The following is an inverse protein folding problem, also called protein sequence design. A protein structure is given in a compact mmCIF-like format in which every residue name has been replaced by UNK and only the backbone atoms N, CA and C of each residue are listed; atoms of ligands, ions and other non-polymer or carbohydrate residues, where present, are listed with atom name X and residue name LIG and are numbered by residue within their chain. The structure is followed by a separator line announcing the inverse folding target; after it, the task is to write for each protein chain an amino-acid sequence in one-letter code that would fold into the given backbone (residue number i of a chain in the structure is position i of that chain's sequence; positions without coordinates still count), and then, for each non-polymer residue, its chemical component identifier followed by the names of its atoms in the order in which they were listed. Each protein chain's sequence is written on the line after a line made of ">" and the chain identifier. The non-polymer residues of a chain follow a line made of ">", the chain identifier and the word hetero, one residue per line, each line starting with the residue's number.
data_IF_388874097603
#
_entry.id   IF_388874097603
#
_cell.length_a   1.000
_cell.length_b   1.000
_cell.length_c   1.000
_cell.angle_alpha   90.00
_cell.angle_beta   90.00
_cell.angle_gamma   90.00
#
_symmetry.space_group_name_H-M   'P 1'
#
loop_
_entity.id
_entity.type
_entity.pdbx_description
1 polymer ?
#
# COMPACT_ATOMS: atom_id res chain seq x y z
N UNK A 1 17.04 8.76 -9.35
CA UNK A 1 16.74 8.92 -8.14
C UNK A 1 15.51 7.90 -7.57
N UNK A 2 15.08 7.14 -6.38
CA UNK A 2 13.95 6.86 -5.82
C UNK A 2 13.84 7.07 -4.82
N UNK A 3 12.70 7.84 -3.98
CA UNK A 3 12.78 8.31 -2.45
C UNK A 3 11.89 7.94 -1.85
N UNK A 4 11.12 7.37 -0.48
CA UNK A 4 12.51 6.88 0.40
C UNK A 4 13.01 5.89 -0.02
N UNK A 5 14.53 5.13 0.24
CA UNK A 5 14.77 4.12 0.38
C UNK A 5 14.26 2.90 0.84
N UNK A 6 13.37 3.25 2.32
CA UNK A 6 12.98 2.67 3.26
C UNK A 6 11.50 3.23 3.88
N UNK A 7 10.74 2.85 3.82
CA UNK A 7 8.97 3.33 4.93
C UNK A 7 8.38 2.43 5.20
N UNK A 8 8.56 2.44 6.88
CA UNK A 8 7.11 1.81 7.89
C UNK A 8 6.16 2.56 7.83
N UNK A 9 4.66 1.56 7.53
CA UNK A 9 3.57 2.47 7.89
C UNK A 9 2.78 1.23 8.49
N UNK A 10 1.82 1.33 8.71
CA UNK A 10 0.48 0.89 9.15
C UNK A 10 -0.65 0.89 8.13
N UNK A 11 -1.25 -0.57 8.42
CA UNK A 11 -2.69 -1.17 7.51
C UNK A 11 -3.13 0.16 7.18
N UNK A 12 -3.90 0.16 6.63
CA UNK A 12 -5.33 1.37 5.96
C UNK A 12 -4.44 2.64 5.65
N UNK A 13 -3.23 3.00 6.25
CA UNK A 13 -2.35 4.17 5.76
C UNK A 13 -1.77 4.37 4.56
N UNK A 14 -1.30 5.15 3.86
CA UNK A 14 -1.00 5.67 2.98
C UNK A 14 0.44 5.81 2.85
N UNK A 15 1.23 5.91 1.55
CA UNK A 15 2.43 5.98 1.32
C UNK A 15 3.13 6.44 -0.32
N UNK A 16 3.71 7.46 -0.36
CA UNK A 16 4.03 7.69 -1.68
C UNK A 16 5.43 7.78 -2.10
N UNK A 17 5.92 6.79 -3.34
CA UNK A 17 7.12 6.96 -3.51
C UNK A 17 7.65 7.88 -4.59
N UNK A 18 8.75 8.51 -4.84
CA UNK A 18 8.69 9.58 -5.54
C UNK A 18 10.40 8.72 -6.32
N UNK A 19 9.59 8.75 -7.79
CA UNK A 19 11.01 8.74 -8.88
C UNK A 19 11.72 9.62 -9.53
N UNK A 20 12.63 10.49 -9.82
CA UNK A 20 13.23 11.76 -10.59
C UNK A 20 14.04 11.21 -11.21
N UNK A 21 14.20 11.52 -12.63
CA UNK A 21 15.74 11.24 -13.20
C UNK A 21 16.73 12.63 -13.38
N UNK A 22 17.13 12.88 -12.99
CA UNK A 22 18.58 14.03 -12.68
C UNK A 22 19.59 13.96 -13.70
N UNK A 23 20.20 14.91 -14.27
CA UNK A 23 20.89 15.06 -14.81
C UNK A 23 21.82 14.50 -16.20
N UNK A 24 20.05 14.51 -16.59
CA UNK A 24 19.91 14.23 -18.25
C UNK A 24 18.97 14.61 -19.01
N UNK A 25 19.28 15.27 -20.13
CA UNK A 25 18.73 16.03 -21.32
C UNK A 25 17.83 14.68 -22.08
N UNK A 26 16.89 13.89 -21.83
CA UNK A 26 16.47 13.10 -22.07
C UNK A 26 15.20 13.84 -21.65
N UNK A 27 14.13 13.77 -22.91
CA UNK A 27 12.60 13.56 -22.75
C UNK A 27 11.84 12.41 -21.50
N UNK A 28 11.04 12.17 -20.66
CA UNK A 28 10.78 11.28 -20.26
C UNK A 28 9.28 10.89 -21.00
N UNK A 29 9.35 9.56 -21.60
CA UNK A 29 8.21 9.44 -22.35
C UNK A 29 7.23 8.52 -21.25
N UNK A 30 7.46 7.44 -20.81
CA UNK A 30 7.25 6.79 -19.94
C UNK A 30 7.32 6.08 -18.49
N UNK A 31 6.59 5.61 -18.00
CA UNK A 31 7.09 5.47 -16.84
C UNK A 31 6.52 4.06 -16.11
N UNK A 32 7.23 3.46 -15.47
CA UNK A 32 6.67 1.70 -14.54
C UNK A 32 6.74 1.48 -13.63
N UNK A 33 6.10 1.16 -13.04
CA UNK A 33 6.27 0.47 -11.62
C UNK A 33 6.39 -1.00 -11.39
N UNK A 34 7.37 -1.83 -10.65
CA UNK A 34 7.45 -3.28 -10.27
C UNK A 34 7.83 -2.94 -8.64
N UNK A 35 7.25 -4.21 -8.19
CA UNK A 35 7.38 -4.69 -6.85
C UNK A 35 7.25 -6.13 -6.71
N UNK A 36 8.62 -6.42 -6.08
CA UNK A 36 9.03 -7.68 -5.36
C UNK A 36 8.37 -8.14 -3.90
N UNK A 37 7.39 -8.23 -4.18
CA UNK A 37 6.65 -9.06 -2.77
C UNK A 37 7.65 -9.52 -1.78
N UNK A 38 7.52 -9.25 -0.46
CA UNK A 38 8.45 -9.65 1.10
C UNK A 38 8.23 -11.42 0.60
N UNK A 39 9.16 -12.19 0.63
CA UNK A 39 9.32 -13.47 0.65
C UNK A 39 8.96 -14.08 -1.30
N UNK A 40 9.26 -13.13 -1.98
CA UNK A 40 8.94 -13.56 -3.38
C UNK A 40 10.24 -13.95 -3.39
N UNK A 41 10.17 -14.54 -4.98
CA UNK A 41 11.56 -14.35 -5.73
C UNK A 41 11.87 -13.64 -7.09
N UNK A 42 10.32 -13.13 -7.46
CA UNK A 42 10.09 -12.77 -8.47
C UNK A 42 9.55 -11.23 -8.66
N UNK A 43 9.73 -10.63 -9.27
CA UNK A 43 9.41 -8.67 -9.45
C UNK A 43 7.85 -8.80 -10.15
N UNK A 44 7.28 -8.27 -10.33
CA UNK A 44 5.90 -8.12 -10.77
C UNK A 44 5.59 -6.61 -10.98
N UNK A 45 5.21 -6.38 -12.14
CA UNK A 45 4.61 -5.09 -12.68
C UNK A 45 3.38 -5.01 -12.15
N UNK A 46 3.17 -3.43 -11.78
CA UNK A 46 1.98 -2.68 -10.75
C UNK A 46 1.34 -2.37 -11.84
N UNK A 47 0.18 -2.46 -12.37
CA UNK A 47 -0.94 -1.88 -12.56
C UNK A 47 -1.37 -0.91 -12.16
N UNK A 48 -1.44 0.79 -12.65
CA UNK A 48 -2.24 1.55 -11.98
C UNK A 48 -3.76 1.82 -12.25
N UNK A 49 -4.39 2.15 -10.96
CA UNK A 49 -5.87 2.25 -10.71
C UNK A 49 -6.18 1.84 -9.46
N UNK A 50 -7.28 1.87 -9.34
CA UNK A 50 -7.87 1.13 -7.79
C UNK A 50 -7.12 2.27 -6.80
N UNK A 51 -6.27 1.35 -5.96
CA UNK A 51 -5.65 1.59 -4.66
C UNK A 51 -4.07 2.80 -5.06
N UNK A 52 -4.00 1.95 -6.56
CA UNK A 52 -1.98 2.85 -7.15
C UNK A 52 -2.88 4.08 -7.34
N UNK A 53 -2.28 5.15 -7.10
CA UNK A 53 -2.26 6.30 -8.24
C UNK A 53 -0.79 6.92 -8.41
N UNK A 54 -1.19 7.32 -9.38
CA UNK A 54 0.68 7.64 -10.31
C UNK A 54 0.49 9.06 -10.64
N UNK A 55 0.94 9.83 -10.21
CA UNK A 55 1.36 11.48 -10.63
C UNK A 55 2.29 11.50 -11.61
N UNK A 56 2.61 12.06 -12.96
CA UNK A 56 3.86 12.24 -13.33
C UNK A 56 3.97 14.04 -13.46
N UNK A 57 5.20 14.42 -13.54
CA UNK A 57 5.49 15.56 -13.78
C UNK A 57 6.70 15.41 -14.97
N UNK A 58 6.56 15.42 -16.13
CA UNK A 58 7.37 15.06 -17.61
C UNK A 58 8.07 16.80 -17.94
N UNK A 59 8.24 17.67 -17.44
CA UNK A 59 8.88 18.75 -17.06
C UNK A 59 9.72 18.70 -16.34
N UNK A 60 9.90 18.23 -15.32
CA UNK A 60 10.74 18.19 -13.94
C UNK A 60 11.31 16.66 -14.22
N UNK A 61 10.63 15.55 -14.92
CA UNK A 61 11.56 14.24 -15.53
C UNK A 61 10.90 13.40 -14.31
N UNK A 62 10.25 13.42 -13.67
CA UNK A 62 9.81 12.96 -11.85
C UNK A 62 8.62 12.52 -11.58
N UNK A 63 7.98 11.70 -10.96
CA UNK A 63 6.82 10.91 -10.96
C UNK A 63 6.45 10.03 -10.14
N UNK A 64 5.00 9.95 -9.35
CA UNK A 64 5.21 9.08 -7.62
C UNK A 64 4.13 8.13 -7.80
N UNK A 65 4.18 7.20 -6.79
CA UNK A 65 3.07 6.16 -6.76
C UNK A 65 2.44 6.28 -5.36
N UNK A 66 1.70 7.14 -5.34
CA UNK A 66 0.47 6.95 -3.90
C UNK A 66 -0.19 5.55 -4.09
N UNK A 67 0.54 4.68 -3.17
CA UNK A 67 -0.24 3.78 -2.71
C UNK A 67 -1.39 3.73 -1.57
N UNK A 68 -2.36 4.02 -1.91
CA UNK A 68 -3.82 4.26 -0.68
C UNK A 68 -4.33 3.14 0.46
N UNK A 69 -4.93 2.76 1.33
CA UNK A 69 -5.23 1.90 1.96
C UNK A 69 -4.30 0.59 2.21
N UNK A 70 -3.47 0.56 3.02
CA UNK A 70 -1.82 -0.43 2.65
C UNK A 70 -2.27 -1.44 3.21
N UNK A 71 -2.27 -2.93 2.81
CA UNK A 71 -2.16 -3.75 3.05
C UNK A 71 -1.09 -4.77 3.55
N UNK A 72 -0.92 -5.70 4.84
CA UNK A 72 0.22 -6.34 5.19
C UNK A 72 1.10 -7.04 4.05
N UNK A 73 0.01 -7.28 3.00
CA UNK A 73 0.23 -7.86 1.36
C UNK A 73 1.12 -6.99 0.52
N UNK A 74 0.74 -5.41 1.00
CA UNK A 74 1.96 -4.71 0.07
C UNK A 74 3.46 -4.26 0.62
N UNK A 75 3.91 -5.15 1.43
CA UNK A 75 5.46 -5.34 2.23
C UNK A 75 5.78 -5.52 0.84
N UNK A 76 7.35 -5.47 0.72
CA UNK A 76 7.82 -5.86 -0.43
C UNK A 76 9.17 -4.54 -0.90
N UNK A 77 9.82 -4.53 -1.70
CA UNK A 77 10.62 -3.86 -2.45
C UNK A 77 9.73 -3.49 -3.76
N UNK A 78 9.47 -2.05 -3.94
CA UNK A 78 8.79 -1.42 -4.99
C UNK A 78 10.41 -0.55 -5.79
N UNK A 79 10.21 -0.70 -7.19
CA UNK A 79 11.23 0.10 -7.96
C UNK A 79 10.19 0.87 -9.23
N UNK A 80 10.64 2.05 -9.42
CA UNK A 80 9.82 2.79 -10.65
C UNK A 80 11.10 1.99 -11.65
N UNK A 81 10.83 2.22 -13.03
CA UNK A 81 11.85 2.60 -14.55
C UNK A 81 11.04 3.96 -14.73
N UNK A 82 11.81 4.42 -16.03
CA UNK A 82 11.74 5.39 -16.74
C UNK A 82 11.80 4.86 -18.61
N UNK A 83 10.89 5.23 -18.98
CA UNK A 83 11.08 5.38 -20.48
C UNK A 83 11.73 6.54 -20.84
N UNK A 84 12.79 6.56 -21.81
CA UNK A 84 12.84 8.28 -22.12
C UNK A 84 13.12 7.94 -23.53
N UNK A 85 12.96 9.26 -24.40
CA UNK A 85 13.39 9.34 -25.71
C UNK A 85 13.79 10.85 -25.76
N UNK A 86 14.11 10.72 -26.97
CA UNK A 86 14.89 12.58 -27.71
C UNK A 86 16.34 12.60 -26.49
N UNK A 87 16.96 11.69 -26.15
CA UNK A 87 18.06 11.84 -25.47
C UNK A 87 19.09 11.94 -26.75
N UNK A 88 19.96 13.76 -26.52
CA UNK A 88 20.82 14.27 -27.21
C UNK A 88 22.27 13.25 -27.57
N UNK A 89 23.01 12.94 -26.30
CA UNK A 89 24.16 12.33 -26.84
C UNK A 89 24.51 11.24 -26.03
N UNK A 90 23.74 10.44 -25.15
CA UNK A 90 23.65 9.15 -24.41
C UNK A 90 22.55 8.09 -24.57
N UNK A 91 23.30 7.03 -24.78
CA UNK A 91 22.39 5.35 -24.37
C UNK A 91 22.76 5.30 -23.10
N UNK A 92 21.93 5.70 -22.40
CA UNK A 92 21.74 5.62 -21.03
C UNK A 92 21.48 3.65 -20.56
N UNK A 93 22.67 3.48 -19.61
CA UNK A 93 22.37 2.07 -19.64
C UNK A 93 21.16 1.92 -19.01
N UNK A 94 20.53 0.46 -19.59
CA UNK A 94 19.14 -0.15 -19.17
C UNK A 94 19.11 0.30 -17.69
N UNK A 95 20.16 -0.18 -16.62
CA UNK A 95 19.68 -0.11 -15.09
C UNK A 95 20.19 1.49 -14.95
N UNK A 96 20.48 2.38 -15.65
CA UNK A 96 20.11 3.55 -15.14
C UNK A 96 18.89 4.47 -15.23
N UNK A 97 18.20 3.45 -15.91
CA UNK A 97 16.85 4.20 -15.82
C UNK A 97 15.88 3.18 -15.13
N UNK A 98 16.62 2.54 -14.13
CA UNK A 98 15.31 1.96 -13.13
C UNK A 98 15.82 2.93 -11.49
N UNK A 99 14.81 2.96 -10.57
CA UNK A 99 14.97 3.82 -9.25
C UNK A 99 15.69 3.00 -8.54
N UNK A 100 16.52 3.03 -7.32
CA UNK A 100 17.05 2.31 -6.91
C UNK A 100 16.54 1.35 -5.69
N UNK A 101 15.20 1.77 -5.98
CA UNK A 101 13.82 0.87 -4.90
C UNK A 101 13.97 0.82 -3.76
N UNK A 102 12.45 1.43 -3.13
CA UNK A 102 11.97 1.40 -1.59
C UNK A 102 11.76 0.12 -1.11
N UNK A 103 12.40 -0.24 0.21
CA UNK A 103 12.02 -1.37 0.66
C UNK A 103 10.80 -0.74 1.67
N UNK A 104 9.36 -1.21 1.30
CA UNK A 104 7.86 -0.78 2.32
C UNK A 104 8.12 -2.45 3.48
N UNK A 105 7.66 -1.91 4.37
CA UNK A 105 6.75 -2.46 5.61
C UNK A 105 5.57 -2.11 6.21
N UNK A 106 4.60 -2.71 6.23
CA UNK A 106 3.33 -2.89 6.28
C UNK A 106 3.27 -3.12 7.56
N UNK A 107 2.79 -2.56 8.80
CA UNK A 107 2.46 -3.41 10.13
C UNK A 107 0.54 -3.56 10.27
N UNK A 108 0.63 -4.69 10.68
CA UNK A 108 -0.83 -5.18 10.52
C UNK A 108 -1.49 -4.36 11.41
N UNK A 109 -2.42 -3.33 11.41
CA UNK A 109 -3.22 -2.90 12.18
C UNK A 109 -4.26 -3.53 13.53
N UNK A 110 -3.87 -2.66 14.65
CA UNK A 110 -4.16 -3.74 15.80
C UNK A 110 -5.88 -3.95 15.23
N UNK A 111 -6.04 -5.37 15.80
CA UNK A 111 -7.28 -6.08 15.38
C UNK A 111 -8.46 -4.67 15.82
N UNK A 112 -9.04 -4.19 15.43
CA UNK A 112 -10.41 -3.50 16.23
C UNK A 112 -11.22 -4.48 17.17
N UNK A 113 -11.14 -4.43 17.66
CA UNK A 113 -11.60 -6.01 18.87
C UNK A 113 -13.43 -5.64 18.48
N UNK A 114 -13.78 -6.96 18.39
CA UNK A 114 -15.51 -7.16 18.31
C UNK A 114 -16.17 -6.42 18.83
N UNK A 115 -17.34 -5.75 18.51
CA UNK A 115 -18.36 -4.71 19.12
C UNK A 115 -18.71 -6.22 20.60
N UNK A 116 -18.52 -5.20 21.68
CA UNK A 116 -19.32 -5.81 22.64
C UNK A 116 -20.60 -5.91 22.79
N UNK A 117 -21.47 -7.07 21.90
CA UNK A 117 -22.83 -7.05 22.26
C UNK A 117 -22.92 -7.73 23.51
N UNK A 118 -23.50 -5.93 24.68
CA UNK A 118 -24.03 -6.06 26.00
C UNK A 118 -25.57 -7.18 25.87
N UNK A 119 -24.96 -8.00 25.88
CA UNK A 119 -26.31 -9.58 25.93
C UNK A 119 -27.06 -8.70 27.53
N UNK A 120 -27.54 -7.06 27.80
CA UNK A 120 -28.23 -7.72 28.71
C UNK A 120 -29.99 -8.14 28.33
N UNK A 121 -29.97 -9.35 29.09
CA UNK A 121 -31.15 -10.26 28.93
C UNK A 121 -31.77 -9.55 29.93
N UNK A 122 -33.45 -8.29 29.77
CA UNK A 122 -34.23 -8.18 30.68
C UNK A 122 -34.73 -9.24 31.66
N UNK A 123 -33.86 -9.73 33.10
CA UNK A 123 -35.44 -10.57 33.63
C UNK A 123 -36.17 -9.49 33.91
N UNK A 124 -37.04 -9.68 33.71
CA UNK A 124 -38.93 -9.22 34.03
C UNK A 124 -39.62 -9.91 34.13
N UNK A 125 -40.05 -10.36 35.02
CA UNK A 125 -40.69 -11.37 36.11
C UNK A 125 -41.76 -11.76 35.09
N UNK A 126 -41.91 -13.35 35.01
CA UNK A 126 -43.43 -14.05 35.22
C UNK A 126 -43.73 -15.05 35.67
N UNK A 127 -43.84 -15.49 37.26
CA UNK A 127 -44.52 -16.34 37.75
C UNK A 127 -45.51 -15.70 38.80
N UNK A 128 -46.49 -15.44 38.69
CA UNK A 128 -47.72 -15.69 39.61
C UNK A 128 -48.56 -16.39 38.80
N UNK A 129 -48.87 -17.72 39.33
CA UNK A 129 -49.91 -18.48 39.19
C UNK A 129 -49.89 -19.69 39.78
N UNK A 130 -50.25 -19.50 40.97
CA UNK A 130 -51.27 -20.88 41.79
C UNK A 130 -51.17 -22.42 42.07
N UNK A 131 -50.62 -22.61 42.77
CA UNK A 131 -50.54 -24.57 43.11
C UNK A 131 -50.30 -24.77 44.78
N UNK A 132 -52.02 -25.10 45.41
CA UNK A 132 -51.58 -25.46 46.79
C UNK A 132 -51.73 -26.96 46.88
N UNK A 133 -50.64 -27.27 47.92
CA UNK A 133 -50.72 -28.58 48.59
C UNK A 133 -50.77 -28.70 50.20
N UNK A 134 -51.53 -28.87 50.93
CA UNK A 134 -50.64 -28.90 52.52
C UNK A 134 -50.88 -30.48 52.70
N UNK A 135 -49.81 -30.56 53.29
CA UNK A 135 -49.85 -32.38 54.24
C UNK A 135 -49.84 -32.28 55.36
N UNK A 136 -50.92 -33.17 55.35
CA UNK A 136 -51.54 -33.93 56.47
C UNK A 136 -51.80 -35.49 56.17
#
# INVERSE_FOLDING_TARGET
>A
DQTPTTITKRAGESLTINCVLRDSDCALSSTYWYRKKSGSRNEETISRGGRYVETVNSGSKSFSLRINDLTDEDSGTYRCKLGLNWCLDEELDDDETYGGGTVVTVNPGIPLSPPIVSLLHSATEEQSANGFVQLV
#
